data_IF_860058556970
#
_entry.id   IF_860058556970
#
_cell.length_a   1.000
_cell.length_b   1.000
_cell.length_c   1.000
_cell.angle_alpha   90.00
_cell.angle_beta   90.00
_cell.angle_gamma   90.00
#
_symmetry.space_group_name_H-M   'P 1'
#
loop_
_entity.id
_entity.type
_entity.pdbx_description
1 polymer ?
#
# COMPACT_ATOMS: atom_id res chain seq x y z
N UNK A 1 -17.42 10.66 3.06
CA UNK A 1 -17.59 10.60 1.96
C UNK A 1 -18.14 9.21 1.28
N UNK A 2 -18.99 8.28 0.47
CA UNK A 2 -18.93 7.29 -0.15
C UNK A 2 -18.84 7.68 -1.83
N UNK A 3 -17.75 6.78 -1.85
CA UNK A 3 -17.47 7.06 -3.88
C UNK A 3 -18.60 6.44 -4.98
N UNK A 4 -18.91 7.01 -5.16
CA UNK A 4 -20.59 6.64 -6.69
C UNK A 4 -19.85 5.97 -6.99
N UNK A 5 -20.63 4.96 -7.29
CA UNK A 5 -20.65 3.27 -7.99
C UNK A 5 -19.46 2.27 -7.35
N UNK A 6 -19.18 2.71 -6.46
CA UNK A 6 -18.31 1.52 -5.50
C UNK A 6 -19.00 0.76 -5.04
N UNK A 7 -20.27 0.31 -4.58
CA UNK A 7 -20.90 -0.49 -4.10
C UNK A 7 -20.97 -1.60 -5.46
N UNK A 8 -20.83 -1.11 -6.42
CA UNK A 8 -21.00 -2.48 -7.24
C UNK A 8 -19.48 -3.07 -8.14
N UNK A 9 -18.55 -2.57 -7.09
CA UNK A 9 -17.27 -3.31 -7.43
C UNK A 9 -16.92 -4.16 -5.88
N UNK A 10 -16.14 -5.45 -6.32
CA UNK A 10 -16.00 -6.13 -5.53
C UNK A 10 -14.42 -6.06 -4.55
N UNK A 11 -14.64 -5.74 -3.37
CA UNK A 11 -13.37 -5.31 -2.80
C UNK A 11 -13.05 -6.86 -1.87
N UNK A 12 -11.66 -6.86 -1.94
CA UNK A 12 -10.86 -7.76 -0.96
C UNK A 12 -10.36 -7.16 0.06
N UNK A 13 -10.21 -7.17 0.96
CA UNK A 13 -9.64 -6.63 2.70
C UNK A 13 -8.84 -7.38 2.92
N UNK A 14 -7.31 -7.71 2.94
CA UNK A 14 -6.64 -8.17 3.57
C UNK A 14 -6.29 -7.76 4.79
N UNK A 15 -6.12 -8.41 5.99
CA UNK A 15 -6.10 -7.75 7.34
C UNK A 15 -6.06 -9.29 8.28
N UNK A 16 -4.65 -8.69 9.20
CA UNK A 16 -4.44 -9.64 10.55
C UNK A 16 -6.03 -10.17 11.13
N UNK A 17 -5.82 -11.62 11.42
CA UNK A 17 -7.79 -11.90 11.65
C UNK A 17 -7.89 -11.28 13.08
N UNK A 18 -6.96 -11.00 14.01
CA UNK A 18 -7.24 -10.29 15.48
C UNK A 18 -7.94 -8.08 14.68
N UNK A 19 -7.08 -8.07 13.98
CA UNK A 19 -7.22 -6.59 13.51
C UNK A 19 -8.79 -6.66 12.30
N UNK A 20 -8.74 -7.45 11.18
CA UNK A 20 -10.41 -7.58 11.07
C UNK A 20 -11.69 -7.62 11.58
N UNK A 21 -11.06 -8.77 12.94
CA UNK A 21 -12.42 -8.97 13.48
C UNK A 21 -12.46 -7.35 14.40
N UNK A 22 -11.70 -6.94 14.94
CA UNK A 22 -12.26 -5.76 15.30
C UNK A 22 -12.77 -4.41 14.80
N UNK A 23 -11.77 -4.69 13.42
CA UNK A 23 -12.57 -3.71 12.32
C UNK A 23 -14.32 -4.11 12.05
N UNK A 24 -14.59 -5.54 11.95
CA UNK A 24 -16.12 -5.39 11.84
C UNK A 24 -16.84 -5.14 12.69
N UNK A 25 -16.06 -5.30 13.87
CA UNK A 25 -17.08 -5.18 15.47
C UNK A 25 -17.27 -3.38 15.22
N UNK A 26 -16.24 -2.83 15.10
CA UNK A 26 -16.03 -1.45 15.16
C UNK A 26 -16.91 -0.91 13.94
N UNK A 27 -17.32 -1.37 12.65
CA UNK A 27 -18.23 -1.40 11.65
C UNK A 27 -19.07 -1.22 11.88
N UNK A 28 -19.94 -2.65 12.20
CA UNK A 28 -20.72 -2.84 12.73
C UNK A 28 -21.60 -1.90 14.49
N UNK A 29 -20.85 -1.25 14.69
CA UNK A 29 -21.75 -0.54 15.60
C UNK A 29 -22.02 0.54 15.28
N UNK A 30 -21.41 1.07 14.05
CA UNK A 30 -21.61 2.70 12.88
C UNK A 30 -22.82 2.35 11.51
N UNK A 31 -22.72 1.47 11.27
CA UNK A 31 -23.68 0.57 10.06
C UNK A 31 -24.47 -0.50 10.87
N UNK A 32 -25.93 -0.08 9.82
CA UNK A 32 -26.93 -1.15 9.97
C UNK A 32 -26.37 -2.56 9.66
N UNK A 33 -25.36 -2.72 8.34
CA UNK A 33 -24.96 -3.50 7.86
C UNK A 33 -23.58 -3.39 7.35
N UNK A 34 -22.68 -4.14 7.56
CA UNK A 34 -21.72 -4.69 6.50
C UNK A 34 -21.18 -4.55 5.12
N UNK A 35 -20.48 -3.83 4.05
CA UNK A 35 -20.84 -3.83 2.78
C UNK A 35 -20.56 -5.09 2.34
N UNK A 36 -22.18 -5.16 1.20
CA UNK A 36 -21.90 -6.54 0.98
C UNK A 36 -21.17 -6.87 -0.44
N UNK A 37 -19.97 -6.07 -1.07
CA UNK A 37 -19.21 -5.72 -1.61
C UNK A 37 -18.15 -6.04 -1.53
N UNK A 38 -17.41 -6.21 0.04
CA UNK A 38 -16.37 -6.65 0.53
C UNK A 38 -16.18 -7.75 0.91
N UNK A 39 -15.13 -8.30 0.32
CA UNK A 39 -15.13 -9.95 0.82
C UNK A 39 -13.72 -9.74 2.26
N UNK A 40 -13.91 -10.50 3.08
CA UNK A 40 -12.83 -10.07 3.96
C UNK A 40 -12.55 -11.47 4.23
N UNK A 41 -10.84 -11.28 4.35
CA UNK A 41 -9.89 -12.24 4.01
C UNK A 41 -8.97 -11.95 4.71
N UNK A 42 -8.80 -13.26 6.06
CA UNK A 42 -8.31 -13.02 7.49
C UNK A 42 -6.79 -13.50 6.63
N UNK A 43 -5.44 -12.73 7.06
CA UNK A 43 -4.35 -13.26 6.07
C UNK A 43 -3.44 -12.20 7.09
N UNK A 44 -2.37 -13.12 7.17
CA UNK A 44 -0.80 -12.78 7.63
C UNK A 44 0.39 -12.91 6.57
N UNK A 45 0.74 -11.64 5.88
CA UNK A 45 1.73 -11.38 4.88
C UNK A 45 3.20 -12.07 4.98
N UNK A 46 3.49 -12.38 6.29
CA UNK A 46 5.10 -12.98 6.69
C UNK A 46 4.73 -14.56 6.45
N UNK A 47 3.70 -14.96 6.92
CA UNK A 47 3.35 -16.38 6.76
C UNK A 47 2.72 -16.98 5.65
N UNK A 48 2.04 -16.33 5.12
CA UNK A 48 1.40 -17.52 3.22
C UNK A 48 1.74 -16.69 2.38
N UNK A 49 2.46 -15.64 1.77
CA UNK A 49 1.78 -15.01 0.71
C UNK A 49 0.23 -14.73 0.53
N UNK A 50 -0.06 -13.74 -0.13
CA UNK A 50 -1.21 -13.17 -0.44
C UNK A 50 -2.02 -13.95 -1.56
N UNK A 51 -1.45 -14.94 -2.17
CA UNK A 51 -2.09 -15.48 -3.45
C UNK A 51 -3.22 -16.74 -3.04
N UNK A 52 -2.84 -17.39 -2.03
CA UNK A 52 -3.93 -18.54 -1.84
C UNK A 52 -4.32 -18.25 -1.31
N UNK A 53 -4.87 -17.15 0.05
CA UNK A 53 -5.87 -16.33 0.69
C UNK A 53 -7.11 -15.64 -0.25
N UNK A 54 -6.73 -15.32 -0.96
CA UNK A 54 -7.39 -14.49 -1.91
C UNK A 54 -7.72 -15.26 -3.03
N UNK A 55 -7.35 -16.24 -3.26
CA UNK A 55 -8.51 -17.41 -4.40
C UNK A 55 -9.10 -17.82 -3.44
N UNK A 56 -9.06 -18.62 -2.10
CA UNK A 56 -10.02 -19.06 -1.84
C UNK A 56 -11.28 -17.73 -1.03
N UNK A 57 -10.77 -16.43 -1.06
CA UNK A 57 -11.67 -15.37 -1.51
C UNK A 57 -13.04 -15.47 -2.35
N UNK A 58 -11.99 -15.82 -3.61
CA UNK A 58 -13.08 -15.84 -4.98
C UNK A 58 -12.35 -14.77 -5.82
N UNK A 59 -11.55 -14.74 -5.55
CA UNK A 59 -10.62 -13.54 -6.17
C UNK A 59 -10.01 -13.84 -7.86
N UNK A 60 -10.31 -13.30 -8.58
CA UNK A 60 -10.67 -13.91 -10.23
C UNK A 60 -9.38 -12.59 -11.02
N UNK A 61 -8.27 -13.62 -11.40
CA UNK A 61 -6.79 -13.15 -12.22
C UNK A 61 -7.17 -12.77 -13.55
N UNK A 62 -6.49 -12.07 -13.91
CA UNK A 62 -6.41 -11.66 -15.52
C UNK A 62 -7.27 -10.86 -15.57
N UNK A 63 -7.68 -9.77 -14.71
CA UNK A 63 -8.75 -8.63 -14.20
C UNK A 63 -8.19 -7.13 -14.23
N UNK A 64 -8.49 -6.27 -14.78
CA UNK A 64 -7.57 -4.73 -14.25
C UNK A 64 -8.26 -4.66 -12.53
N UNK A 65 -7.42 -4.38 -12.00
CA UNK A 65 -7.99 -3.85 -10.36
C UNK A 65 -6.96 -3.05 -9.77
N UNK A 66 -7.08 -2.49 -8.72
CA UNK A 66 -6.37 -1.07 -7.80
C UNK A 66 -6.67 -1.93 -6.73
N UNK A 67 -5.22 -1.92 -6.17
CA UNK A 67 -4.73 -2.54 -4.95
C UNK A 67 -3.93 -1.36 -4.08
N UNK A 68 -4.49 -0.81 -3.19
CA UNK A 68 -4.13 0.20 -1.89
C UNK A 68 -3.81 -0.72 -0.73
N UNK A 69 -2.41 -0.30 -0.48
CA UNK A 69 -0.99 -1.06 0.71
C UNK A 69 -0.63 0.06 1.36
N UNK A 70 -1.34 0.50 2.49
CA UNK A 70 -1.05 1.58 2.78
C UNK A 70 -0.63 1.15 4.55
N UNK A 71 0.36 2.01 5.11
CA UNK A 71 0.39 1.70 6.56
C UNK A 71 0.95 0.13 6.55
N UNK A 72 1.26 -0.53 5.78
CA UNK A 72 1.93 -2.26 5.86
C UNK A 72 2.93 -1.93 5.49
N UNK A 73 4.24 -1.77 4.20
CA UNK A 73 5.05 -2.03 3.49
C UNK A 73 6.11 -1.79 4.65
N UNK A 74 6.22 -0.88 5.47
CA UNK A 74 7.70 -0.65 6.62
C UNK A 74 7.55 -1.70 7.55
N UNK A 75 6.64 -2.41 7.80
CA UNK A 75 6.30 -3.04 8.73
C UNK A 75 7.22 -5.01 7.87
N UNK A 76 6.91 -5.42 6.88
CA UNK A 76 7.24 -5.88 6.41
C UNK A 76 8.74 -6.73 5.83
N UNK A 77 9.32 -7.77 6.16
CA UNK A 77 10.87 -8.02 5.47
C UNK A 77 10.60 -7.69 3.75
N UNK A 78 12.12 -7.37 3.34
CA UNK A 78 12.22 -7.40 1.87
C UNK A 78 11.51 -8.19 0.96
N UNK A 79 11.76 -9.58 1.76
CA UNK A 79 11.01 -10.86 1.04
C UNK A 79 9.62 -10.41 0.83
N UNK A 80 8.90 -10.83 1.82
CA UNK A 80 7.42 -10.12 1.55
C UNK A 80 6.76 -9.22 0.98
N UNK A 81 7.37 -8.20 0.95
CA UNK A 81 7.37 -6.92 -0.20
C UNK A 81 7.90 -7.32 -1.90
N UNK A 82 8.77 -8.03 -1.77
CA UNK A 82 9.03 -8.68 -3.19
C UNK A 82 7.92 -9.64 -3.93
N UNK A 83 8.03 -10.87 -3.19
CA UNK A 83 6.84 -11.74 -3.35
C UNK A 83 5.18 -11.18 -3.55
N UNK A 84 4.84 -9.98 -2.79
CA UNK A 84 3.55 -9.33 -2.84
C UNK A 84 3.48 -9.08 -4.05
N UNK A 85 4.83 -8.08 -4.61
CA UNK A 85 4.92 -7.30 -6.03
C UNK A 85 4.62 -8.23 -7.02
N UNK A 86 5.85 -8.88 -6.89
CA UNK A 86 5.70 -9.50 -8.47
C UNK A 86 3.82 -10.60 -7.89
N UNK A 87 3.48 -11.31 -7.13
CA UNK A 87 2.38 -11.86 -6.79
C UNK A 87 1.35 -10.64 -7.55
N UNK A 88 1.14 -9.53 -7.72
CA UNK A 88 0.38 -8.60 -7.70
C UNK A 88 0.54 -8.53 -9.56
N UNK A 89 1.53 -8.38 -10.35
CA UNK A 89 1.99 -8.17 -11.18
C UNK A 89 1.59 -9.64 -12.07
N UNK A 90 1.72 -10.41 -11.40
CA UNK A 90 1.42 -11.64 -12.43
C UNK A 90 -0.26 -12.71 -12.19
N UNK A 91 -0.97 -12.17 -11.36
CA UNK A 91 -2.41 -12.40 -11.54
C UNK A 91 -3.54 -11.31 -11.96
N UNK A 92 -2.53 -10.09 -11.72
CA UNK A 92 -3.68 -8.99 -12.69
C UNK A 92 -3.16 -8.51 -14.06
N UNK A 93 -4.39 -7.93 -14.90
CA UNK A 93 -4.31 -7.42 -15.82
C UNK A 93 -3.34 -5.71 -16.30
N UNK A 94 -2.85 -6.04 -17.99
CA UNK A 94 -2.07 -4.46 -17.95
C UNK A 94 -3.24 -3.19 -17.50
N UNK A 95 -3.02 -2.03 -17.15
CA UNK A 95 -3.27 -1.28 -16.39
C UNK A 95 -4.28 -0.99 -15.03
N UNK A 96 -3.48 -2.42 -14.51
CA UNK A 96 -3.89 -2.77 -12.78
C UNK A 96 -2.99 -1.65 -12.20
N UNK A 97 -3.01 -0.88 -11.11
CA UNK A 97 -2.95 -0.05 -10.00
C UNK A 97 -2.36 -0.19 -8.80
N UNK A 98 -1.29 -0.11 -8.45
CA UNK A 98 -1.00 -0.07 -7.03
C UNK A 98 -0.22 1.19 -6.21
N UNK A 99 -1.37 1.75 -5.09
CA UNK A 99 -1.21 2.84 -4.61
C UNK A 99 -0.76 1.88 -3.11
N UNK A 100 0.47 2.40 -2.92
CA UNK A 100 1.16 2.22 -1.79
C UNK A 100 2.18 3.44 -0.79
N UNK A 101 1.90 3.02 0.30
CA UNK A 101 2.90 4.00 1.26
C UNK A 101 4.11 3.34 1.42
N UNK A 102 5.32 4.13 1.76
CA UNK A 102 6.85 3.52 1.90
C UNK A 102 6.98 5.13 3.04
N UNK A 103 8.44 4.32 3.56
CA UNK A 103 9.34 5.03 4.37
C UNK A 103 10.49 5.28 3.17
N UNK A 104 10.85 6.21 3.64
CA UNK A 104 12.20 7.54 2.72
C UNK A 104 13.31 7.54 3.07
N UNK A 105 14.41 6.51 3.06
CA UNK A 105 15.79 6.11 3.65
C UNK A 105 16.23 7.54 3.57
N UNK A 106 16.38 7.90 2.41
CA UNK A 106 16.99 9.23 2.49
C UNK A 106 16.73 10.31 3.60
N UNK A 107 15.24 10.79 3.32
CA UNK A 107 14.94 11.64 4.33
C UNK A 107 15.01 10.90 6.28
N UNK A 108 15.04 9.47 6.36
CA UNK A 108 15.33 9.36 7.39
C UNK A 108 16.46 9.17 8.47
N UNK A 109 17.14 8.73 7.48
CA UNK A 109 18.67 8.99 7.47
C UNK A 109 19.15 10.48 8.30
N UNK A 110 18.86 11.87 7.78
CA UNK A 110 18.59 12.66 8.23
C UNK A 110 18.17 13.40 9.92
N UNK A 111 16.86 12.94 9.65
CA UNK A 111 16.23 12.32 10.43
C UNK A 111 16.95 11.77 12.01
N UNK A 112 17.41 10.18 11.93
CA UNK A 112 18.09 9.84 12.66
C UNK A 112 19.58 10.43 12.94
N UNK A 113 20.09 11.50 11.90
CA UNK A 113 21.41 12.05 12.80
C UNK A 113 21.00 13.44 13.41
N UNK A 114 20.08 13.64 13.45
CA UNK A 114 18.87 14.65 14.50
C UNK A 114 18.68 14.24 15.78
N UNK A 115 19.49 13.16 15.88
CA UNK A 115 19.59 12.33 17.18
C UNK A 115 18.69 12.29 18.19
N UNK A 116 17.99 13.07 18.78
CA UNK A 116 16.80 12.97 19.92
C UNK A 116 15.45 13.97 20.37
N UNK A 117 14.52 13.28 19.71
CA UNK A 117 13.08 14.08 19.57
C UNK A 117 12.14 13.41 18.64
N UNK A 118 11.89 12.54 18.50
CA UNK A 118 10.80 12.15 17.44
C UNK A 118 9.84 11.28 18.03
N UNK A 119 9.25 12.26 18.68
CA UNK A 119 8.08 10.86 19.46
C UNK A 119 7.41 9.63 19.06
N UNK A 120 6.96 9.94 17.62
CA UNK A 120 6.61 8.75 16.92
C UNK A 120 8.00 7.44 16.81
N UNK A 121 8.88 7.37 17.05
CA UNK A 121 10.36 6.31 17.09
C UNK A 121 9.55 5.89 18.47
N UNK A 122 10.40 6.54 19.38
CA UNK A 122 9.72 5.95 20.77
C UNK A 122 8.47 5.45 20.85
N UNK A 123 7.20 5.78 20.10
CA UNK A 123 6.08 5.21 20.23
C UNK A 123 5.88 3.88 19.66
N UNK A 124 6.67 3.76 18.12
CA UNK A 124 6.22 2.66 17.56
C UNK A 124 7.65 1.29 18.13
N UNK A 125 8.80 1.83 18.94
CA UNK A 125 9.56 1.00 19.11
C UNK A 125 9.10 0.50 20.41
N UNK A 126 8.31 1.41 21.50
CA UNK A 126 7.66 0.89 22.38
C UNK A 126 5.74 -0.38 22.07
N UNK A 127 5.30 0.21 20.71
CA UNK A 127 4.36 -0.98 20.12
C UNK A 127 4.88 -1.86 19.90
N UNK A 128 6.42 -2.10 19.75
CA UNK A 128 6.89 -3.24 19.15
C UNK A 128 6.67 -3.44 18.03
N UNK A 129 6.50 -2.68 17.09
CA UNK A 129 6.13 -2.67 15.68
C UNK A 129 7.60 -1.69 14.53
N UNK A 130 9.24 -2.07 14.81
CA UNK A 130 9.76 -1.64 14.38
C UNK A 130 9.76 -1.66 12.79
N UNK A 131 9.98 -0.63 11.87
CA UNK A 131 10.24 -0.53 10.78
C UNK A 131 11.35 -1.50 9.99
N UNK A 132 11.19 -2.38 9.24
CA UNK A 132 11.94 -3.33 8.79
C UNK A 132 12.76 -3.00 7.19
N UNK A 133 11.35 -2.30 6.48
CA UNK A 133 11.31 -1.86 5.55
C UNK A 133 11.12 -0.37 4.72
N UNK A 134 11.71 0.25 3.69
CA UNK A 134 12.37 1.43 3.54
C UNK A 134 12.68 1.51 1.80
N UNK A 135 12.76 2.53 1.24
CA UNK A 135 13.28 2.61 0.16
C UNK A 135 14.16 4.07 -0.37
N UNK A 136 15.10 4.58 -0.77
CA UNK A 136 15.82 5.77 -1.22
C UNK A 136 14.33 5.92 -2.40
N UNK A 137 13.77 7.42 -2.14
CA UNK A 137 13.41 7.55 -3.21
C UNK A 137 13.62 7.63 -4.58
N UNK A 138 15.09 8.00 -4.48
CA UNK A 138 15.66 8.04 -5.99
C UNK A 138 15.52 6.06 -6.52
N UNK A 139 15.16 4.80 -5.75
CA UNK A 139 15.82 3.70 -5.76
C UNK A 139 14.13 3.45 -6.53
N UNK A 140 12.87 3.95 -6.34
CA UNK A 140 11.75 3.69 -6.63
C UNK A 140 11.28 3.61 -7.66
N UNK A 141 12.06 4.07 -8.91
CA UNK A 141 11.19 3.35 -10.47
C UNK A 141 12.04 2.30 -10.61
N UNK A 142 13.64 2.03 -10.46
CA UNK A 142 14.12 0.57 -10.89
C UNK A 142 13.33 -0.42 -9.90
N UNK A 143 13.17 -0.22 -8.67
CA UNK A 143 12.89 -1.39 -7.71
C UNK A 143 11.82 -1.57 -8.67
N UNK A 144 10.37 -0.85 -8.99
CA UNK A 144 9.72 -1.32 -9.33
C UNK A 144 9.45 -2.32 -10.49
N UNK A 145 9.78 -1.61 -11.27
CA UNK A 145 10.37 -2.03 -12.84
C UNK A 145 10.87 -3.02 -13.20
N UNK A 146 12.40 -3.85 -11.86
CA UNK A 146 12.05 -5.52 -11.88
C UNK A 146 11.33 -6.28 -11.54
N UNK A 147 10.10 -5.75 -11.10
CA UNK A 147 9.00 -6.32 -10.43
C UNK A 147 7.91 -6.28 -11.21
N UNK A 148 7.98 -5.47 -12.83
CA UNK A 148 6.85 -5.27 -14.08
C UNK A 148 6.05 -4.47 -13.47
N UNK A 149 6.54 -3.58 -12.93
CA UNK A 149 5.72 -2.18 -12.21
C UNK A 149 6.18 -0.93 -12.88
N UNK A 150 5.64 0.02 -13.41
CA UNK A 150 5.94 1.08 -13.95
C UNK A 150 5.62 2.55 -12.58
N UNK A 151 6.24 3.29 -12.26
CA UNK A 151 5.96 4.19 -11.18
C UNK A 151 5.51 5.52 -12.13
N UNK A 152 4.52 5.87 -11.71
CA UNK A 152 3.32 6.89 -12.20
C UNK A 152 3.34 7.99 -11.43
N UNK A 153 3.47 7.83 -10.14
CA UNK A 153 3.43 9.24 -8.84
C UNK A 153 4.04 9.07 -7.76
N UNK A 154 4.89 9.73 -7.26
CA UNK A 154 5.47 9.52 -5.82
C UNK A 154 5.23 10.77 -5.22
N UNK A 155 5.33 10.77 -4.10
CA UNK A 155 5.27 12.12 -3.04
C UNK A 155 5.09 12.35 -1.72
N UNK A 156 5.54 12.91 -0.96
CA UNK A 156 5.69 12.68 0.13
C UNK A 156 4.16 13.07 0.65
N UNK A 157 4.10 12.52 2.53
CA UNK A 157 2.44 12.89 3.04
C UNK A 157 2.40 14.46 3.13
N UNK A 158 3.60 15.44 3.21
CA UNK A 158 3.30 16.69 3.39
C UNK A 158 3.10 17.39 2.06
N UNK A 159 3.79 17.19 1.43
CA UNK A 159 3.37 17.44 -0.40
C UNK A 159 1.94 16.77 -0.74
N UNK A 160 1.56 15.84 -0.55
CA UNK A 160 0.28 15.65 -0.76
C UNK A 160 -0.84 16.15 -0.15
N UNK A 161 -0.49 16.56 1.67
CA UNK A 161 -1.47 17.40 2.04
C UNK A 161 -1.61 18.71 1.70
N UNK A 162 -0.13 19.14 1.80
CA UNK A 162 0.06 20.63 0.89
C UNK A 162 -1.24 20.90 -0.32
N UNK A 163 -0.51 19.98 -1.20
CA UNK A 163 -1.78 20.14 -2.29
C UNK A 163 -2.91 19.96 -2.32
N UNK A 164 -3.72 18.67 -1.28
CA UNK A 164 -4.75 18.69 -0.82
C UNK A 164 -5.90 19.78 -0.18
N UNK A 165 -4.83 20.59 0.93
CA UNK A 165 -5.36 21.65 1.51
C UNK A 165 -4.85 22.64 1.50
N UNK A 166 -4.61 23.16 0.29
CA UNK A 166 -3.78 24.60 0.20
C UNK A 166 -4.24 25.49 0.99
N UNK A 167 -3.39 26.27 1.84
CA UNK A 167 -3.26 27.01 2.83
C UNK A 167 -3.81 27.27 4.62
N UNK A 168 -3.79 25.70 4.47
CA UNK A 168 -4.48 25.29 5.47
C UNK A 168 -3.34 25.01 6.97
N UNK A 169 -3.09 25.38 7.94
CA UNK A 169 -2.12 24.84 9.01
C UNK A 169 -2.21 23.44 9.40
N UNK A 170 -1.09 22.21 8.69
CA UNK A 170 -1.76 21.24 8.98
C UNK A 170 -0.23 20.61 10.13
N UNK A 171 0.07 21.36 10.79
CA UNK A 171 1.14 20.85 11.65
C UNK A 171 2.71 20.63 10.79
N UNK A 172 3.20 19.49 11.10
CA UNK A 172 4.22 18.84 10.73
C UNK A 172 4.00 17.39 9.90
N UNK A 173 3.27 17.46 8.88
CA UNK A 173 3.50 16.39 8.65
C UNK A 173 4.70 15.59 8.11
N UNK A 174 4.86 14.11 7.68
CA UNK A 174 6.46 13.79 7.88
C UNK A 174 6.54 13.69 6.66
N UNK A 175 7.48 14.42 6.20
CA UNK A 175 8.43 14.36 4.55
C UNK A 175 9.09 12.91 4.16
N UNK A 176 9.54 12.17 5.38
CA UNK A 176 10.26 10.62 4.83
C UNK A 176 8.91 9.42 4.70
N UNK A 177 7.77 9.96 4.86
CA UNK A 177 6.48 9.18 4.80
C UNK A 177 6.12 9.55 3.47
N UNK A 178 6.18 8.64 2.27
CA UNK A 178 5.60 8.57 0.77
C UNK A 178 4.52 8.10 0.73
N UNK A 179 3.78 8.87 -0.65
CA UNK A 179 2.84 7.61 -1.10
C UNK A 179 3.11 7.57 -2.88
N UNK A 180 3.38 6.19 -3.23
CA UNK A 180 3.41 6.42 -4.42
C UNK A 180 2.31 5.44 -5.22
N UNK A 181 2.25 5.78 -6.56
CA UNK A 181 1.28 4.84 -7.46
C UNK A 181 2.15 4.29 -8.46
N UNK A 182 1.80 3.24 -8.80
CA UNK A 182 2.44 2.30 -9.37
C UNK A 182 1.17 1.54 -10.54
N UNK A 183 1.89 1.28 -12.09
CA UNK A 183 0.95 0.56 -13.19
C UNK A 183 1.28 -0.92 -13.34
N UNK A 184 1.25 -1.53 -14.16
CA UNK A 184 1.45 -2.43 -14.67
C UNK A 184 1.29 -2.17 -16.13
N UNK A 185 2.88 -1.97 -16.51
CA UNK A 185 2.30 -1.21 -18.14
C UNK A 185 1.33 -2.17 -19.18
N UNK A 186 0.66 -1.12 -19.90
CA UNK A 186 0.16 -2.24 -21.56
C UNK A 186 1.41 -2.57 -21.93
N UNK A 187 1.29 -3.78 -22.50
CA UNK A 187 2.07 -4.26 -23.69
C UNK A 187 2.21 -3.04 -24.70
N UNK A 188 3.74 -1.96 -24.78
CA UNK A 188 3.79 -1.72 -26.13
C UNK A 188 3.64 -1.88 -27.36
N UNK A 189 3.34 -1.87 -28.16
CA UNK A 189 3.05 -2.53 -29.41
C UNK A 189 4.40 -2.18 -30.25
N UNK A 190 5.43 -2.46 -29.55
CA UNK A 190 6.83 -1.93 -30.30
C UNK A 190 7.05 -3.46 -31.35
N UNK A 191 6.10 -4.34 -31.33
CA UNK A 191 6.61 -5.66 -32.46
C UNK A 191 5.94 -5.09 -33.89
N UNK A 192 5.67 -3.82 -34.23
CA UNK A 192 5.27 -4.04 -35.84
C UNK A 192 5.89 -2.67 -36.36
N UNK A 193 7.20 -3.20 -36.91
CA UNK A 193 7.60 -2.21 -37.42
C UNK A 193 9.07 -2.65 -36.95
N UNK A 194 9.13 -3.88 -37.96
CA UNK A 194 10.57 -4.91 -38.05
C UNK A 194 10.58 -5.59 -39.92
#
# INVERSE_FOLDING_TARGET
MRIPGAGDVPVFELDQPVTQERKKRCLGRSLDSLPSNITYVPFDLEDEGVGAPLARGGFLSGKVSVCVWEGVVSYLSEEAVDATLRWFTSVNAPGSRLVFTYIDLSGFGSVSEAGEGLPWKNVLAKAGEPFRFGLETAAVPAFLEKRGLRLTWDVSTAEALTGRYPGRDLGSPAEFYRVALAEIPAATDEAAGG
#
